data_IF_776156260443
#
_entry.id   IF_776156260443
#
_cell.length_a   1.000
_cell.length_b   1.000
_cell.length_c   1.000
_cell.angle_alpha   90.00
_cell.angle_beta   90.00
_cell.angle_gamma   90.00
#
_symmetry.space_group_name_H-M   'P 1'
#
loop_
_entity.id
_entity.type
_entity.pdbx_description
1 polymer ?
#
# COMPACT_ATOMS: atom_id res chain seq x y z
N UNK A 1 -15.22 9.81 11.46
CA UNK A 1 -14.43 9.16 10.80
C UNK A 1 -13.12 9.28 12.03
N UNK A 2 -12.29 7.67 12.37
CA UNK A 2 -11.57 7.56 13.45
C UNK A 2 -9.96 8.06 12.88
N UNK A 3 -9.60 8.85 13.96
CA UNK A 3 -7.91 9.65 13.62
C UNK A 3 -7.00 8.69 13.72
N UNK A 4 -6.04 9.08 12.95
CA UNK A 4 -5.05 8.07 12.56
C UNK A 4 -4.46 7.70 14.13
N UNK A 5 -4.01 8.92 15.04
CA UNK A 5 -3.53 8.52 16.28
C UNK A 5 -4.35 7.38 16.81
N UNK A 6 -5.69 7.06 16.87
CA UNK A 6 -6.83 6.14 17.41
C UNK A 6 -6.40 4.92 17.16
N UNK A 7 -6.27 4.83 15.23
CA UNK A 7 -6.25 3.52 14.74
C UNK A 7 -4.91 3.28 14.90
N UNK A 8 -3.86 3.69 15.06
CA UNK A 8 -2.45 3.25 15.34
C UNK A 8 -2.80 2.66 17.09
N UNK A 9 -3.25 3.29 17.60
CA UNK A 9 -3.03 2.38 19.20
C UNK A 9 -3.89 1.42 19.59
N UNK A 10 -4.83 1.24 18.51
CA UNK A 10 -5.86 -0.46 18.65
C UNK A 10 -4.76 -1.27 18.08
N UNK A 11 -4.42 -0.77 16.89
CA UNK A 11 -3.11 -2.17 15.96
C UNK A 11 -2.16 -2.08 16.60
N UNK A 12 -1.19 -1.60 17.70
CA UNK A 12 -0.31 -1.29 18.38
C UNK A 12 -0.94 -2.76 19.60
N UNK A 13 -2.02 -2.41 20.15
CA UNK A 13 -2.91 -3.14 20.87
C UNK A 13 -2.77 -4.46 21.14
N UNK A 14 -3.12 -4.55 19.31
CA UNK A 14 -3.70 -6.00 18.74
C UNK A 14 -2.14 -6.75 18.22
N UNK A 15 -1.03 -5.97 18.00
CA UNK A 15 0.13 -6.95 17.75
C UNK A 15 1.15 -7.11 18.77
N UNK A 16 1.25 -6.36 19.34
CA UNK A 16 2.07 -5.87 20.78
C UNK A 16 2.65 -7.22 21.69
N UNK A 17 3.44 -7.01 23.12
CA UNK A 17 4.00 -8.27 23.40
C UNK A 17 2.46 -8.93 24.20
N UNK A 18 1.49 -7.97 24.54
CA UNK A 18 0.21 -8.14 25.20
C UNK A 18 -0.95 -8.17 24.35
N UNK A 19 -0.84 -8.84 23.44
CA UNK A 19 -1.76 -8.87 22.36
C UNK A 19 -3.21 -9.05 23.11
N UNK A 20 -4.42 -8.11 22.79
CA UNK A 20 -5.80 -9.06 23.06
C UNK A 20 -6.27 -9.18 21.71
N UNK A 21 -6.97 -10.36 22.29
CA UNK A 21 -8.33 -10.40 20.98
C UNK A 21 -9.17 -9.20 20.81
N UNK A 22 -9.36 -9.34 18.93
CA UNK A 22 -9.88 -8.55 18.31
C UNK A 22 -11.58 -7.86 18.97
N UNK A 23 -11.77 -8.80 19.36
CA UNK A 23 -13.17 -9.59 20.64
C UNK A 23 -13.20 -8.27 21.59
N UNK A 24 -12.11 -8.31 22.39
CA UNK A 24 -12.15 -7.74 23.90
C UNK A 24 -11.47 -6.20 23.17
N UNK A 25 -10.78 -5.60 22.15
CA UNK A 25 -10.51 -4.65 21.81
C UNK A 25 -11.39 -4.06 21.14
N UNK A 26 -12.82 -4.53 20.33
CA UNK A 26 -13.95 -4.12 20.01
C UNK A 26 -14.71 -3.25 21.11
N UNK A 27 -14.71 -3.75 22.46
CA UNK A 27 -15.71 -3.59 23.76
C UNK A 27 -14.22 -2.53 23.87
N UNK A 28 -13.37 -2.65 24.45
CA UNK A 28 -12.87 -1.74 24.90
C UNK A 28 -12.55 -0.25 24.24
N UNK A 29 -12.72 -0.04 22.98
CA UNK A 29 -12.21 0.92 21.82
C UNK A 29 -13.88 1.38 21.56
N UNK A 30 -15.13 0.63 21.86
CA UNK A 30 -16.75 1.02 21.28
C UNK A 30 -16.41 1.23 19.65
N UNK A 31 -15.38 -0.17 18.76
CA UNK A 31 -14.95 -0.13 17.63
C UNK A 31 -15.31 -1.29 16.74
N UNK A 32 -16.02 -1.50 15.47
CA UNK A 32 -16.68 -2.53 15.03
C UNK A 32 -15.54 -3.54 14.66
N UNK A 33 -15.96 -4.72 14.88
CA UNK A 33 -14.81 -5.81 14.37
C UNK A 33 -14.12 -5.58 13.21
N UNK A 34 -15.26 -5.21 11.76
CA UNK A 34 -14.85 -5.16 10.93
C UNK A 34 -14.06 -4.18 10.42
N UNK A 35 -14.17 -2.87 11.76
CA UNK A 35 -13.18 -1.42 11.13
C UNK A 35 -11.45 -2.23 11.74
N UNK A 36 -11.51 -3.00 12.81
CA UNK A 36 -10.36 -3.25 13.62
C UNK A 36 -9.57 -4.06 12.29
N UNK A 37 -10.56 -5.52 11.91
CA UNK A 37 -9.75 -6.28 11.00
C UNK A 37 -9.31 -5.17 9.54
N UNK A 38 -10.06 -4.20 9.05
CA UNK A 38 -9.27 -3.70 8.31
C UNK A 38 -8.03 -2.71 8.38
N UNK A 39 -8.23 -2.29 9.66
CA UNK A 39 -7.14 -1.58 10.07
C UNK A 39 -5.84 -1.98 10.21
N UNK A 40 -6.01 -3.74 10.98
CA UNK A 40 -4.86 -4.49 10.77
C UNK A 40 -4.24 -5.25 9.68
N UNK A 41 -5.12 -5.02 8.60
CA UNK A 41 -4.90 -5.59 7.10
C UNK A 41 -4.10 -4.05 6.44
N UNK A 42 -4.62 -2.77 6.57
CA UNK A 42 -3.88 -2.09 6.04
C UNK A 42 -2.38 -1.84 6.74
N UNK A 43 -2.14 -1.68 7.86
CA UNK A 43 -1.19 -1.78 8.96
C UNK A 43 -0.27 -3.18 8.06
N UNK A 44 -0.41 -4.29 8.01
CA UNK A 44 0.27 -5.11 7.16
C UNK A 44 0.78 -4.97 6.13
N UNK A 45 0.00 -4.34 5.53
CA UNK A 45 0.11 -3.92 3.96
C UNK A 45 1.05 -2.59 4.41
N UNK A 46 0.92 -1.89 4.80
CA UNK A 46 2.23 -1.04 4.50
C UNK A 46 3.52 -1.50 5.18
N UNK A 47 3.42 -2.60 6.34
CA UNK A 47 4.69 -3.25 6.62
C UNK A 47 5.35 -3.81 5.36
N UNK A 48 4.67 -4.70 4.30
CA UNK A 48 5.17 -5.25 3.50
C UNK A 48 5.02 -4.37 2.01
N UNK A 49 5.14 -3.35 2.09
CA UNK A 49 5.34 -1.73 1.23
C UNK A 49 6.87 -1.59 1.76
N UNK A 50 7.75 -2.33 1.68
CA UNK A 50 8.93 -2.39 1.85
C UNK A 50 9.37 -1.65 0.28
N UNK A 51 9.27 -0.48 0.00
CA UNK A 51 10.24 0.22 -1.13
C UNK A 51 10.30 -0.61 -2.63
N UNK A 52 9.35 -0.81 -3.35
CA UNK A 52 9.86 -0.29 -4.56
C UNK A 52 10.36 1.01 -4.73
N UNK A 53 11.58 0.81 -4.67
CA UNK A 53 12.13 2.55 -5.27
C UNK A 53 11.47 2.59 -6.40
N UNK A 54 10.63 3.32 -6.74
CA UNK A 54 10.69 4.41 -7.65
C UNK A 54 11.73 3.89 -8.95
N UNK A 55 11.46 2.95 -9.68
CA UNK A 55 12.16 2.92 -10.90
C UNK A 55 11.47 3.86 -11.94
N UNK A 56 12.10 5.34 -11.69
CA UNK A 56 11.88 5.83 -12.92
C UNK A 56 11.85 4.96 -14.28
N UNK A 57 10.21 5.05 -14.58
CA UNK A 57 10.29 4.44 -15.99
C UNK A 57 11.58 4.88 -17.24
N UNK A 58 11.92 3.71 -16.94
CA UNK A 58 13.02 4.01 -17.98
C UNK A 58 12.36 4.14 -19.37
N UNK A 59 12.97 6.16 -19.35
CA UNK A 59 12.38 6.64 -20.76
C UNK A 59 13.09 6.07 -21.84
N UNK A 60 12.64 4.98 -22.37
CA UNK A 60 13.00 4.60 -23.80
C UNK A 60 13.44 5.48 -24.77
N UNK A 61 14.94 6.26 -25.23
CA UNK A 61 14.57 7.00 -26.12
C UNK A 61 13.56 6.53 -27.12
N UNK A 62 12.49 7.58 -27.58
CA UNK A 62 11.99 7.44 -28.86
C UNK A 62 12.60 7.10 -30.01
N UNK A 63 12.40 6.50 -30.69
CA UNK A 63 13.46 6.44 -32.01
C UNK A 63 13.01 7.37 -33.31
N UNK A 64 13.72 8.53 -33.22
CA UNK A 64 13.28 9.92 -33.80
C UNK A 64 13.54 9.45 -34.91
N UNK A 65 13.91 8.57 -35.78
CA UNK A 65 14.21 8.05 -36.81
C UNK A 65 13.34 7.08 -37.67
N UNK A 66 12.30 6.83 -37.61
CA UNK A 66 11.61 6.10 -38.55
C UNK A 66 11.24 6.65 -39.62
N UNK A 67 11.88 5.68 -40.76
CA UNK A 67 12.00 6.20 -41.85
C UNK A 67 10.05 5.86 -42.41
N UNK A 68 9.19 6.67 -43.00
CA UNK A 68 8.08 6.22 -43.24
C UNK A 68 8.09 5.57 -44.61
N UNK A 69 6.83 4.37 -44.64
CA UNK A 69 7.23 3.68 -45.72
C UNK A 69 7.60 4.07 -47.65
N UNK A 70 7.20 5.44 -47.33
CA UNK A 70 7.49 5.99 -48.47
C UNK A 70 8.88 6.41 -48.41
N UNK A 71 9.29 6.79 -47.83
CA UNK A 71 10.63 6.84 -47.45
C UNK A 71 11.72 5.62 -47.71
N UNK A 72 11.27 5.07 -47.90
CA UNK A 72 12.48 3.43 -48.24
C UNK A 72 12.78 3.23 -49.56
N UNK A 73 14.02 3.45 -49.92
CA UNK A 73 14.74 3.51 -51.05
C UNK A 73 15.16 1.71 -51.25
N UNK A 74 14.58 1.32 -52.42
CA UNK A 74 15.43 -0.20 -52.51
C UNK A 74 16.20 -0.06 -53.43
N UNK A 75 17.62 -0.12 -52.58
CA UNK A 75 19.10 -0.45 -53.36
C UNK A 75 18.77 -2.00 -53.66
#
# INVERSE_FOLDING_TARGET
>A
MYSKAYRAMIIQKAIGPNALPIAELAEEFDASLTSIYRWMKAAAAEENECVEPENEPICLPVPTTMKRPQDWSPE
#
